data_IF_716500260424
#
_entry.id   IF_716500260424
#
_cell.length_a   1.000
_cell.length_b   1.000
_cell.length_c   1.000
_cell.angle_alpha   90.00
_cell.angle_beta   90.00
_cell.angle_gamma   90.00
#
_symmetry.space_group_name_H-M   'P 1'
#
loop_
_entity.id
_entity.type
_entity.pdbx_description
1 polymer ?
#
# COMPACT_ATOMS: atom_id res chain seq x y z
N UNK A 1 53.10 -5.08 -42.06
CA UNK A 1 54.22 -4.49 -40.90
C UNK A 1 53.03 -3.27 -40.60
N UNK A 2 53.19 -3.83 -38.99
CA UNK A 2 52.64 -3.09 -37.87
C UNK A 2 52.04 -1.93 -38.27
N UNK A 3 50.32 -1.81 -37.71
CA UNK A 3 50.71 -0.56 -36.20
C UNK A 3 49.03 -0.67 -35.93
N UNK A 4 48.64 -1.17 -35.07
CA UNK A 4 47.57 -1.81 -33.51
C UNK A 4 47.69 0.14 -33.21
N UNK A 5 46.65 0.58 -33.62
CA UNK A 5 46.30 1.67 -32.59
C UNK A 5 44.80 1.49 -32.15
N UNK A 6 44.13 1.96 -30.97
CA UNK A 6 44.12 1.90 -29.85
C UNK A 6 42.60 1.69 -29.59
N UNK A 7 42.62 0.73 -28.47
CA UNK A 7 40.99 0.99 -28.25
C UNK A 7 41.11 2.12 -27.28
N UNK A 8 40.14 3.15 -27.45
CA UNK A 8 39.40 3.92 -26.12
C UNK A 8 37.81 3.93 -26.03
N UNK A 9 37.74 2.87 -25.15
CA UNK A 9 35.86 2.74 -24.61
C UNK A 9 36.03 3.63 -23.62
N UNK A 10 34.92 4.55 -24.51
CA UNK A 10 34.59 5.77 -23.46
C UNK A 10 33.17 5.53 -22.87
N UNK A 11 33.10 4.19 -21.42
CA UNK A 11 32.27 3.96 -20.73
C UNK A 11 31.64 4.90 -19.78
N UNK A 12 30.81 5.68 -20.82
CA UNK A 12 30.27 6.62 -19.67
C UNK A 12 29.48 6.21 -18.51
N UNK A 13 29.93 6.19 -17.00
CA UNK A 13 28.87 5.76 -16.05
C UNK A 13 28.00 6.41 -15.85
N UNK A 14 26.94 6.28 -16.31
CA UNK A 14 25.85 7.47 -15.71
C UNK A 14 25.48 6.51 -14.04
N UNK A 15 26.21 7.49 -13.56
CA UNK A 15 25.90 7.30 -11.96
C UNK A 15 24.20 7.36 -11.69
N UNK A 16 23.16 6.74 -12.07
CA UNK A 16 21.61 6.79 -11.83
C UNK A 16 21.97 7.03 -10.19
N UNK A 17 21.89 8.62 -9.72
CA UNK A 17 21.33 8.77 -8.63
C UNK A 17 19.86 8.20 -8.53
N UNK A 18 19.40 7.28 -8.02
CA UNK A 18 18.20 6.76 -8.01
C UNK A 18 18.33 7.54 -6.51
N UNK A 19 17.21 8.67 -6.78
CA UNK A 19 16.89 9.52 -5.65
C UNK A 19 15.99 8.87 -5.11
N UNK A 20 16.19 7.90 -4.03
CA UNK A 20 15.12 7.25 -3.25
C UNK A 20 14.40 8.46 -2.87
N UNK A 21 12.96 8.02 -3.24
CA UNK A 21 12.18 9.03 -2.88
C UNK A 21 11.57 8.73 -1.24
N UNK A 22 12.44 9.39 -0.58
CA UNK A 22 11.55 9.10 0.97
C UNK A 22 10.42 8.76 0.91
N UNK A 23 9.88 7.34 1.62
CA UNK A 23 8.61 7.46 1.63
C UNK A 23 7.98 8.17 2.51
N UNK A 24 8.13 9.21 2.20
CA UNK A 24 7.24 10.01 2.74
C UNK A 24 5.93 9.80 2.39
N UNK A 25 4.94 9.68 3.67
CA UNK A 25 3.67 8.97 3.56
C UNK A 25 2.99 10.40 3.10
N UNK A 26 2.79 10.88 1.87
CA UNK A 26 2.38 11.59 0.81
C UNK A 26 0.74 11.66 1.31
N UNK A 27 -0.02 13.20 0.93
CA UNK A 27 -0.94 13.08 1.14
C UNK A 27 -2.15 12.63 0.00
N UNK A 28 -1.38 12.00 -1.30
CA UNK A 28 -1.78 12.07 -1.90
C UNK A 28 -1.80 9.93 -2.02
N UNK A 29 -1.05 9.66 -1.50
CA UNK A 29 -1.35 8.28 -0.99
C UNK A 29 -2.40 7.47 -0.31
N UNK A 30 -1.90 8.75 0.60
CA UNK A 30 -3.43 8.67 1.86
C UNK A 30 -4.96 8.77 1.12
N UNK A 31 -5.15 10.08 0.06
CA UNK A 31 -6.05 9.98 -0.81
C UNK A 31 -6.77 8.98 -1.52
N UNK A 32 -5.43 8.31 -2.03
CA UNK A 32 -5.75 6.82 -2.67
C UNK A 32 -6.33 5.66 -1.87
N UNK A 33 -5.74 5.76 -0.80
CA UNK A 33 -6.04 4.58 0.31
C UNK A 33 -7.46 4.70 0.68
N UNK A 34 -7.93 6.37 0.73
CA UNK A 34 -9.54 6.78 1.14
C UNK A 34 -10.36 6.32 -0.07
N UNK A 35 -9.62 6.79 -1.18
CA UNK A 35 -10.65 6.73 -2.23
C UNK A 35 -10.94 4.61 -2.68
N UNK A 36 -10.11 4.65 -2.97
CA UNK A 36 -9.93 2.69 -2.67
C UNK A 36 -10.59 2.15 -1.70
N UNK A 37 -10.43 2.10 -0.32
CA UNK A 37 -11.48 2.32 0.32
C UNK A 37 -12.87 2.60 0.43
N UNK A 38 -13.74 3.37 0.10
CA UNK A 38 -14.77 3.85 -0.39
C UNK A 38 -15.21 2.75 -1.53
N UNK A 39 -14.16 2.84 -2.72
CA UNK A 39 -14.49 1.79 -3.41
C UNK A 39 -14.89 0.07 -3.31
N UNK A 40 -13.78 -0.37 -2.57
CA UNK A 40 -14.14 -1.51 -1.85
C UNK A 40 -14.88 -1.92 -1.14
N UNK A 41 -15.71 -0.86 -0.17
CA UNK A 41 -16.87 -0.54 0.66
C UNK A 41 -17.97 -0.90 -0.38
N UNK A 42 -18.11 0.07 -1.66
CA UNK A 42 -18.93 -0.15 -2.93
C UNK A 42 -19.18 -1.42 -3.75
N UNK A 43 -18.08 -2.06 -3.91
CA UNK A 43 -17.74 -2.88 -4.56
C UNK A 43 -18.48 -4.59 -4.06
N UNK A 44 -17.89 -4.66 -2.79
CA UNK A 44 -18.55 -5.40 -1.58
C UNK A 44 -20.12 -5.41 -1.35
N UNK A 45 -20.71 -4.32 -1.47
CA UNK A 45 -22.16 -3.77 -1.21
C UNK A 45 -22.82 -4.35 -2.95
N UNK A 46 -22.31 -4.18 -3.98
CA UNK A 46 -22.81 -4.55 -4.98
C UNK A 46 -22.88 -6.39 -5.26
N UNK A 47 -21.62 -6.64 -4.16
CA UNK A 47 -21.10 -8.13 -4.31
C UNK A 47 -20.66 -8.24 -6.09
N UNK A 48 -19.81 -7.75 -5.94
CA UNK A 48 -18.88 -7.78 -7.39
C UNK A 48 -17.61 -8.21 -6.75
N UNK A 49 -17.33 -9.56 -6.84
CA UNK A 49 -16.19 -10.11 -6.50
C UNK A 49 -14.73 -10.05 -7.16
N UNK A 50 -14.73 -9.34 -8.67
CA UNK A 50 -13.69 -9.23 -9.28
C UNK A 50 -13.07 -7.74 -8.57
N UNK A 51 -14.14 -6.42 -8.92
CA UNK A 51 -13.72 -5.26 -8.41
C UNK A 51 -13.54 -5.42 -6.72
N UNK A 52 -13.72 -6.17 -5.93
CA UNK A 52 -13.66 -6.11 -4.63
C UNK A 52 -12.28 -6.83 -3.98
N UNK A 53 -12.29 -7.88 -5.09
CA UNK A 53 -10.57 -8.56 -5.12
C UNK A 53 -9.22 -7.59 -5.66
N UNK A 54 -10.08 -6.68 -6.86
CA UNK A 54 -8.89 -5.70 -7.49
C UNK A 54 -8.88 -4.77 -6.25
N UNK A 55 -9.56 -4.10 -5.69
CA UNK A 55 -9.42 -2.70 -4.69
C UNK A 55 -8.52 -3.36 -3.23
N UNK A 56 -9.14 -4.74 -2.73
CA UNK A 56 -8.45 -5.40 -1.42
C UNK A 56 -7.25 -5.20 -1.84
N UNK A 57 -6.86 -5.76 -2.53
CA UNK A 57 -4.93 -6.31 -3.24
C UNK A 57 -4.07 -4.83 -3.09
N UNK A 58 -4.81 -4.12 -3.80
CA UNK A 58 -3.90 -2.45 -3.99
C UNK A 58 -4.40 -1.85 -2.76
N UNK A 59 -5.12 -2.21 -1.78
CA UNK A 59 -4.84 -1.52 -0.60
C UNK A 59 -4.14 -2.56 0.74
N UNK A 60 -3.51 -3.90 0.41
CA UNK A 60 -2.89 -4.54 0.83
C UNK A 60 -1.60 -4.04 0.40
N UNK A 61 -1.33 -3.70 -1.03
CA UNK A 61 -0.06 -3.43 -1.05
C UNK A 61 0.41 -1.65 -0.66
N UNK A 62 -0.83 -0.62 -0.54
CA UNK A 62 -0.63 0.74 0.45
C UNK A 62 -0.53 -0.02 1.42
N UNK A 63 -0.99 -0.43 2.28
CA UNK A 63 -0.78 -0.84 3.92
C UNK A 63 0.92 -1.12 3.97
N UNK A 64 1.44 -2.05 3.11
CA UNK A 64 2.35 -2.20 3.19
C UNK A 64 3.56 -1.34 3.10
N UNK A 65 2.93 -0.29 1.89
CA UNK A 65 4.27 0.97 2.47
C UNK A 65 3.78 1.43 3.33
N UNK A 66 2.58 2.15 3.92
CA UNK A 66 2.29 2.62 4.97
C UNK A 66 3.34 1.71 6.73
N UNK A 67 3.23 0.51 6.57
CA UNK A 67 3.84 -0.48 7.51
C UNK A 67 5.23 0.44 7.14
N UNK A 68 6.07 -0.22 6.21
CA UNK A 68 7.45 0.13 6.31
C UNK A 68 7.76 1.51 6.27
N UNK A 69 6.67 2.82 6.02
CA UNK A 69 7.28 4.32 6.46
C UNK A 69 7.22 4.33 7.77
N UNK A 70 6.23 3.62 8.61
CA UNK A 70 6.55 4.09 10.37
C UNK A 70 7.35 3.24 10.78
N UNK A 71 7.86 1.33 10.02
CA UNK A 71 9.68 1.12 10.90
C UNK A 71 10.03 1.87 10.43
N UNK A 72 10.08 2.73 8.86
CA UNK A 72 11.81 3.44 9.12
C UNK A 72 11.28 4.50 10.03
N UNK A 73 10.29 4.79 10.27
CA UNK A 73 9.88 6.46 10.97
C UNK A 73 10.87 5.83 12.90
N UNK A 74 10.56 4.42 13.03
CA UNK A 74 11.36 3.72 14.30
C UNK A 74 10.20 4.43 15.77
N UNK A 75 9.98 5.42 15.76
CA UNK A 75 8.95 6.04 17.01
C UNK A 75 7.44 5.84 17.06
N UNK A 76 7.24 4.70 16.13
CA UNK A 76 5.62 4.58 15.99
C UNK A 76 4.93 3.46 16.19
N UNK A 77 5.31 2.61 16.89
CA UNK A 77 5.41 1.08 17.30
C UNK A 77 3.71 0.82 16.64
N UNK A 78 2.94 1.60 17.68
CA UNK A 78 0.96 1.72 17.37
C UNK A 78 0.95 1.86 15.62
N UNK A 79 1.50 2.42 15.10
CA UNK A 79 1.42 2.89 13.75
C UNK A 79 1.66 1.55 13.29
N UNK A 80 3.35 0.86 13.19
CA UNK A 80 3.07 -0.29 12.48
C UNK A 80 1.83 -1.50 12.78
N UNK A 81 2.00 -1.37 14.14
CA UNK A 81 0.79 -2.42 14.48
C UNK A 81 -0.47 -2.52 13.96
N UNK A 82 -1.16 -1.18 13.92
CA UNK A 82 -2.46 -0.94 13.16
C UNK A 82 -2.01 -0.79 11.70
N UNK A 83 -1.25 -0.33 10.51
CA UNK A 83 -0.57 -0.80 9.98
C UNK A 83 -0.89 -2.14 9.37
N UNK A 84 -0.08 -3.14 10.15
CA UNK A 84 -0.20 -5.00 9.92
C UNK A 84 -2.08 -5.28 10.06
N UNK A 85 -2.41 -4.34 11.03
CA UNK A 85 -3.61 -4.91 11.33
C UNK A 85 -4.34 -4.37 9.83
N UNK A 86 -4.16 -3.69 9.66
CA UNK A 86 -5.09 -2.95 7.92
C UNK A 86 -4.63 -4.24 7.04
N UNK A 87 -3.48 -4.71 6.70
CA UNK A 87 -3.14 -5.71 5.80
C UNK A 87 -4.11 -7.17 5.79
N UNK A 88 -3.90 -7.97 7.44
CA UNK A 88 -4.80 -8.83 7.93
C UNK A 88 -6.20 -8.37 7.69
N UNK A 89 -6.72 -7.39 7.81
CA UNK A 89 -8.04 -7.23 7.50
C UNK A 89 -8.26 -7.30 6.16
N UNK A 90 -7.71 -6.67 4.83
CA UNK A 90 -7.35 -6.43 3.78
C UNK A 90 -7.26 -8.07 3.03
N UNK A 91 -6.51 -8.94 3.77
CA UNK A 91 -6.89 -10.22 3.12
C UNK A 91 -7.25 -11.42 3.40
N UNK A 92 -8.54 -10.86 4.98
CA UNK A 92 -9.19 -11.23 5.54
C UNK A 92 -10.44 -10.92 4.24
N UNK A 93 -10.32 -9.99 3.70
CA UNK A 93 -11.70 -9.59 2.89
C UNK A 93 -10.88 -9.86 1.65
N UNK A 94 -9.89 -10.43 0.97
CA UNK A 94 -9.51 -11.35 -0.43
C UNK A 94 -10.40 -12.28 -0.06
N UNK A 95 -9.83 -13.04 0.58
CA UNK A 95 -10.28 -14.68 0.99
C UNK A 95 -11.81 -14.84 0.69
N UNK A 96 -12.57 -13.67 1.95
CA UNK A 96 -14.20 -13.59 1.84
C UNK A 96 -14.78 -13.48 0.31
N UNK A 97 -14.28 -12.09 -0.12
CA UNK A 97 -14.48 -12.46 -1.45
C UNK A 97 -14.33 -13.26 -2.48
N UNK A 98 -13.09 -14.08 -2.62
CA UNK A 98 -12.79 -14.93 -3.34
C UNK A 98 -13.92 -16.46 -3.16
N UNK A 99 -14.12 -16.42 -2.08
CA UNK A 99 -15.55 -17.73 -1.54
C UNK A 99 -16.84 -16.87 -1.94
N UNK A 100 -17.21 -15.41 -2.31
CA UNK A 100 -18.59 -14.86 -2.58
C UNK A 100 -19.28 -15.00 -1.18
N UNK A 101 -18.44 -14.70 0.07
CA UNK A 101 -19.04 -14.24 1.24
C UNK A 101 -18.31 -12.95 1.76
N UNK A 102 -19.98 -12.22 1.09
CA UNK A 102 -19.97 -10.98 1.25
C UNK A 102 -19.92 -10.17 2.52
N UNK A 103 -20.76 -11.07 3.42
CA UNK A 103 -20.89 -10.71 4.67
C UNK A 103 -19.76 -10.79 5.63
N UNK A 104 -18.89 -11.83 5.33
CA UNK A 104 -17.39 -11.80 5.70
C UNK A 104 -16.82 -10.70 5.76
N UNK A 105 -16.97 -10.32 4.21
CA UNK A 105 -16.01 -9.06 3.67
C UNK A 105 -16.80 -8.02 4.04
N UNK A 106 -18.15 -7.64 4.39
CA UNK A 106 -18.68 -6.34 4.44
C UNK A 106 -18.12 -5.86 6.44
N UNK A 107 -17.98 -7.18 6.65
CA UNK A 107 -17.41 -6.95 8.28
C UNK A 107 -16.04 -6.52 8.45
N UNK A 108 -15.06 -7.68 7.85
CA UNK A 108 -13.89 -7.34 7.78
C UNK A 108 -13.27 -5.34 7.13
N UNK A 109 -14.47 -5.28 6.59
CA UNK A 109 -14.04 -3.69 5.57
C UNK A 109 -14.86 -2.50 6.43
N UNK A 110 -15.58 -3.11 7.24
CA UNK A 110 -15.94 -2.17 8.32
C UNK A 110 -15.00 -2.35 9.59
N UNK A 111 -14.32 -3.03 9.88
CA UNK A 111 -12.94 -3.28 11.00
C UNK A 111 -12.12 -2.31 10.20
N UNK A 112 -11.37 -3.09 9.10
CA UNK A 112 -10.47 -1.54 8.41
C UNK A 112 -11.08 -0.42 8.42
N UNK A 113 -11.86 0.36 8.30
CA UNK A 113 -12.38 1.62 8.19
C UNK A 113 -12.50 1.92 9.60
N UNK A 114 -12.93 1.24 10.58
CA UNK A 114 -12.33 2.00 12.39
C UNK A 114 -10.97 1.44 12.25
N UNK A 115 -9.86 0.80 11.70
CA UNK A 115 -8.51 1.04 12.11
C UNK A 115 -7.95 2.27 11.47
N UNK A 116 -8.70 2.53 10.32
CA UNK A 116 -8.11 3.50 9.56
C UNK A 116 -8.46 4.79 10.11
N UNK A 117 -9.57 5.58 11.46
CA UNK A 117 -10.33 5.72 12.18
C UNK A 117 -9.22 6.03 13.24
N UNK A 118 -8.73 4.46 13.90
CA UNK A 118 -7.90 4.91 14.91
C UNK A 118 -6.76 5.32 14.71
N UNK A 119 -5.88 4.87 13.60
CA UNK A 119 -4.87 5.79 12.94
C UNK A 119 -4.81 7.24 12.86
N UNK A 120 -5.89 7.62 12.40
CA UNK A 120 -6.24 9.35 11.70
C UNK A 120 -6.16 9.83 13.13
N UNK A 121 -6.82 9.09 14.20
CA UNK A 121 -6.63 9.62 15.96
C UNK A 121 -5.09 10.24 16.08
N UNK A 122 -4.72 9.61 15.76
CA UNK A 122 -2.74 9.89 15.99
C UNK A 122 -1.80 10.37 14.77
N UNK A 123 -1.80 10.36 14.18
CA UNK A 123 -0.99 10.60 12.50
C UNK A 123 -1.87 11.58 11.71
N UNK A 124 -3.18 11.84 11.56
CA UNK A 124 -3.89 13.07 11.00
C UNK A 124 -3.66 14.47 11.39
N UNK A 125 -2.77 15.35 11.22
CA UNK A 125 -2.87 16.51 11.10
C UNK A 125 -4.01 17.06 10.66
N UNK A 126 -4.76 18.26 11.41
CA UNK A 126 -5.79 18.93 10.96
C UNK A 126 -5.27 19.67 9.87
#
# INVERSE_FOLDING_TARGET
MHKAFAFLAATLMLAGTVSSATLELGMELMQTIEDLNKSLSSNIALRDARATLADAKELDGLFTQVEAHFIARGDAANAVELSKKSRTLTQAIIQSAGSSDFEAATNAATDLSRTCRTCHTFYKKE
#
